data_IF_077319245409
#
_entry.id   IF_077319245409
#
_cell.length_a   1.000
_cell.length_b   1.000
_cell.length_c   1.000
_cell.angle_alpha   90.00
_cell.angle_beta   90.00
_cell.angle_gamma   90.00
#
_symmetry.space_group_name_H-M   'P 1'
#
loop_
_entity.id
_entity.type
_entity.pdbx_description
1 polymer ?
#
# COMPACT_ATOMS: atom_id res chain seq x y z
N UNK A 1 10.23 40.53 -5.13
CA UNK A 1 10.28 39.29 -4.45
C UNK A 1 8.99 39.31 -4.50
N UNK A 2 8.32 38.62 -5.22
CA UNK A 2 7.54 37.91 -5.18
C UNK A 2 6.97 36.81 -5.64
N UNK A 3 6.29 35.74 -4.90
CA UNK A 3 5.16 34.27 -5.56
C UNK A 3 5.79 33.06 -5.33
N UNK A 4 6.81 32.67 -5.15
CA UNK A 4 7.42 31.45 -5.80
C UNK A 4 8.11 30.61 -4.60
N UNK A 5 7.50 29.66 -4.27
CA UNK A 5 8.01 28.55 -3.01
C UNK A 5 9.55 28.31 -3.45
N UNK A 6 9.66 27.35 -2.41
CA UNK A 6 11.01 26.75 -2.56
C UNK A 6 11.35 25.82 -3.63
N UNK A 7 12.66 25.75 -3.79
CA UNK A 7 13.15 24.83 -4.76
C UNK A 7 12.63 23.25 -5.03
N UNK A 8 11.78 22.83 -3.97
CA UNK A 8 10.91 21.57 -4.30
C UNK A 8 9.97 21.66 -4.57
N UNK A 9 9.06 22.08 -4.02
CA UNK A 9 7.87 23.13 -4.08
C UNK A 9 7.71 23.49 -5.64
N UNK A 10 8.55 24.80 -6.15
CA UNK A 10 8.67 24.93 -7.60
C UNK A 10 8.69 23.36 -8.48
N UNK A 11 9.74 22.57 -8.36
CA UNK A 11 10.42 21.56 -8.96
C UNK A 11 9.06 20.67 -9.38
N UNK A 12 8.34 20.52 -8.31
CA UNK A 12 6.87 19.09 -8.18
C UNK A 12 6.18 20.44 -9.22
N UNK A 13 5.90 21.48 -8.89
CA UNK A 13 4.66 22.20 -9.70
C UNK A 13 4.88 22.32 -11.31
N UNK A 14 6.19 22.49 -11.25
CA UNK A 14 6.78 22.42 -13.05
C UNK A 14 6.84 21.35 -13.63
N UNK A 15 7.01 20.02 -12.82
CA UNK A 15 7.13 18.31 -13.21
C UNK A 15 5.39 18.03 -13.22
N UNK A 16 4.74 18.79 -12.53
CA UNK A 16 2.93 18.25 -12.93
C UNK A 16 2.50 19.00 -14.26
N UNK A 17 3.12 20.33 -14.30
CA UNK A 17 2.21 21.36 -15.47
C UNK A 17 3.16 20.27 -16.61
N UNK A 18 4.40 20.07 -16.72
CA UNK A 18 5.02 19.35 -17.96
C UNK A 18 4.49 17.96 -18.05
N UNK A 19 3.90 17.24 -17.02
CA UNK A 19 3.47 15.78 -17.31
C UNK A 19 2.18 16.01 -17.77
N UNK A 20 1.19 17.00 -17.55
CA UNK A 20 -0.15 17.23 -18.14
C UNK A 20 -0.16 17.40 -19.34
N UNK A 21 1.76 18.06 -20.02
CA UNK A 21 1.57 18.46 -21.52
C UNK A 21 0.78 17.54 -22.54
N UNK A 22 0.10 17.70 -23.42
CA UNK A 22 -0.25 16.57 -24.71
C UNK A 22 0.45 15.78 -24.96
N UNK A 23 1.88 16.75 -25.24
CA UNK A 23 3.24 16.23 -26.31
C UNK A 23 3.46 14.97 -24.94
N UNK A 24 3.67 15.08 -23.49
CA UNK A 24 3.95 14.14 -22.56
C UNK A 24 3.93 12.93 -22.96
N UNK A 25 2.34 12.14 -23.48
CA UNK A 25 1.77 11.16 -23.65
C UNK A 25 2.74 10.07 -25.02
N UNK A 26 3.07 10.94 -25.46
CA UNK A 26 3.20 10.10 -26.89
C UNK A 26 5.44 11.05 -26.87
N UNK A 27 5.22 11.06 -26.18
CA UNK A 27 7.07 11.21 -26.26
C UNK A 27 7.95 10.29 -26.19
N UNK A 28 8.85 10.36 -26.80
CA UNK A 28 9.66 9.19 -26.62
C UNK A 28 10.76 9.47 -25.11
N UNK A 29 11.18 8.16 -24.74
CA UNK A 29 12.12 8.81 -23.27
C UNK A 29 12.78 9.11 -22.99
N UNK A 30 13.98 9.03 -24.11
CA UNK A 30 15.11 10.31 -24.10
C UNK A 30 14.44 11.82 -23.79
N UNK A 31 13.39 11.79 -24.59
CA UNK A 31 12.79 13.16 -25.20
C UNK A 31 12.01 13.47 -23.44
N UNK A 32 11.59 12.72 -22.79
CA UNK A 32 11.32 13.41 -21.23
C UNK A 32 12.11 13.49 -20.50
N UNK A 33 13.27 12.45 -20.47
CA UNK A 33 14.75 12.95 -19.94
C UNK A 33 14.82 14.15 -19.59
N UNK A 34 14.95 14.58 -21.02
CA UNK A 34 16.12 15.82 -21.28
C UNK A 34 14.91 16.96 -20.62
N UNK A 35 13.21 16.85 -20.70
CA UNK A 35 12.64 17.42 -20.42
C UNK A 35 12.95 18.03 -18.44
N UNK A 36 13.15 17.14 -18.19
CA UNK A 36 13.03 16.30 -16.57
C UNK A 36 14.55 17.04 -16.13
N UNK A 37 15.07 16.71 -17.18
CA UNK A 37 16.80 17.38 -16.23
C UNK A 37 16.76 18.76 -15.74
N UNK A 38 16.33 19.69 -16.48
CA UNK A 38 15.83 21.02 -15.67
C UNK A 38 15.20 21.70 -14.75
N UNK A 39 14.52 20.30 -14.29
CA UNK A 39 13.57 20.08 -12.67
C UNK A 39 14.30 19.26 -11.70
N UNK A 40 15.11 18.69 -12.01
CA UNK A 40 15.92 18.24 -10.91
C UNK A 40 16.40 19.15 -9.40
N UNK A 41 16.90 18.59 -8.79
CA UNK A 41 16.88 19.73 -7.74
C UNK A 41 18.43 18.83 -6.77
N UNK A 42 19.57 19.90 -6.61
CA UNK A 42 20.47 19.24 -5.80
C UNK A 42 20.69 19.84 -4.32
N UNK A 43 20.73 18.98 -3.13
CA UNK A 43 21.65 19.41 -1.97
C UNK A 43 22.91 19.10 -2.22
N UNK A 44 23.22 20.30 -0.85
CA UNK A 44 24.92 20.38 -0.49
C UNK A 44 25.54 19.02 -0.13
N UNK A 45 24.72 17.28 0.21
CA UNK A 45 25.19 16.34 0.57
C UNK A 45 25.56 15.78 -1.25
N UNK A 46 25.25 16.47 -2.18
CA UNK A 46 25.54 15.38 -3.45
C UNK A 46 24.73 15.04 -4.04
N UNK A 47 23.70 14.61 -3.50
CA UNK A 47 22.51 13.84 -3.61
C UNK A 47 21.58 14.78 -4.58
N UNK A 48 21.01 14.51 -5.32
CA UNK A 48 19.51 14.97 -6.30
C UNK A 48 18.16 14.27 -6.37
N UNK A 49 17.64 15.16 -6.73
CA UNK A 49 16.19 14.94 -6.01
C UNK A 49 15.32 14.93 -7.24
N UNK A 50 14.30 14.20 -7.91
CA UNK A 50 13.64 14.21 -9.00
C UNK A 50 11.95 13.71 -8.37
N UNK A 51 11.31 14.61 -9.33
CA UNK A 51 9.42 14.43 -8.80
C UNK A 51 9.39 13.57 -10.27
N UNK A 52 8.92 12.34 -9.84
CA UNK A 52 8.96 11.16 -10.41
C UNK A 52 7.57 10.65 -10.86
N UNK A 53 7.63 9.15 -11.68
CA UNK A 53 6.68 8.27 -11.58
C UNK A 53 5.94 8.10 -10.43
N UNK A 54 4.74 7.65 -10.76
CA UNK A 54 3.28 8.04 -9.57
C UNK A 54 3.10 9.15 -8.40
N UNK A 55 3.60 10.14 -9.24
CA UNK A 55 3.52 11.34 -8.52
C UNK A 55 4.45 11.84 -7.01
N UNK A 56 5.67 10.88 -7.15
CA UNK A 56 6.73 11.08 -5.63
C UNK A 56 7.79 11.19 -6.02
N UNK A 57 8.39 11.96 -5.37
CA UNK A 57 9.55 11.92 -4.88
C UNK A 57 10.81 11.02 -4.93
N UNK A 58 11.99 10.97 -5.90
CA UNK A 58 13.15 10.16 -5.69
C UNK A 58 14.24 10.61 -5.31
N UNK A 59 14.78 10.09 -4.65
CA UNK A 59 16.82 10.77 -4.26
C UNK A 59 17.42 9.91 -5.01
N UNK A 60 18.89 10.66 -5.77
CA UNK A 60 19.72 9.93 -5.87
C UNK A 60 20.77 10.16 -4.68
N UNK A 61 21.33 8.99 -4.59
CA UNK A 61 22.28 8.91 -3.40
C UNK A 61 23.86 8.60 -4.14
N UNK A 62 24.54 9.07 -3.77
CA UNK A 62 26.22 9.13 -4.46
C UNK A 62 26.90 7.62 -4.03
N UNK A 63 26.62 7.54 -2.73
CA UNK A 63 27.35 6.32 -2.33
C UNK A 63 26.87 4.96 -3.36
N UNK A 64 25.20 4.95 -3.93
CA UNK A 64 24.95 3.50 -4.38
C UNK A 64 24.69 3.36 -6.04
N UNK A 65 24.59 5.18 -6.28
CA UNK A 65 24.65 5.64 -7.74
C UNK A 65 23.06 5.34 -8.09
N UNK A 66 22.26 4.94 -6.98
CA UNK A 66 20.90 4.70 -7.34
C UNK A 66 19.74 5.42 -7.25
N UNK A 67 18.63 5.77 -7.93
CA UNK A 67 17.75 6.84 -7.45
C UNK A 67 16.88 5.20 -6.60
N UNK A 68 16.16 6.17 -5.49
CA UNK A 68 14.76 5.62 -4.71
C UNK A 68 14.08 6.55 -3.87
N UNK A 69 12.67 6.13 -4.00
CA UNK A 69 11.87 6.59 -3.41
C UNK A 69 11.89 7.51 -2.48
N UNK A 70 11.73 8.32 -1.96
CA UNK A 70 12.24 9.04 -0.82
C UNK A 70 11.10 10.34 -0.44
N UNK A 71 10.63 10.50 0.52
CA UNK A 71 10.26 11.66 0.63
C UNK A 71 10.80 12.97 0.64
N UNK A 72 10.43 14.16 0.40
CA UNK A 72 11.54 15.26 0.16
C UNK A 72 11.78 15.68 1.76
N UNK A 73 12.96 16.29 2.26
CA UNK A 73 13.30 16.95 3.79
C UNK A 73 12.07 18.16 3.25
N UNK A 74 11.69 17.83 4.59
CA UNK A 74 10.53 18.87 5.49
C UNK A 74 11.41 20.34 6.22
N UNK A 75 12.73 19.78 6.82
CA UNK A 75 13.49 20.87 7.50
C UNK A 75 13.80 22.38 6.48
N UNK A 76 13.45 23.35 7.04
CA UNK A 76 13.27 24.79 6.22
C UNK A 76 14.72 24.90 5.64
N UNK A 77 15.79 24.93 6.68
CA UNK A 77 16.84 25.21 6.20
C UNK A 77 17.51 24.48 4.94
N UNK A 78 17.21 22.99 5.09
CA UNK A 78 17.54 21.74 4.13
C UNK A 78 17.15 22.20 2.62
N UNK A 79 16.06 22.53 2.72
CA UNK A 79 14.93 22.87 1.54
C UNK A 79 15.42 24.18 0.82
N UNK A 80 15.90 25.28 1.59
CA UNK A 80 16.41 26.69 1.41
C UNK A 80 18.21 26.56 0.43
N UNK A 81 18.47 25.21 0.71
CA UNK A 81 20.04 25.61 0.39
C UNK A 81 19.77 24.76 -0.70
N UNK A 82 18.94 24.13 -1.07
CA UNK A 82 18.64 22.55 -2.53
C UNK A 82 18.77 23.99 -3.72
N UNK A 83 19.47 23.49 -4.78
CA UNK A 83 19.75 24.30 -5.74
C UNK A 83 18.87 23.59 -6.96
N UNK A 84 18.41 23.94 -8.01
CA UNK A 84 17.74 23.34 -9.02
C UNK A 84 19.21 23.39 -9.96
N UNK A 85 19.09 22.30 -11.02
CA UNK A 85 20.31 22.41 -12.48
C UNK A 85 19.86 23.47 -13.14
N UNK A 86 21.99 23.74 -13.02
CA UNK A 86 22.13 24.85 -13.62
C UNK A 86 23.03 24.25 -15.09
N UNK A 87 23.32 24.53 -16.37
CA UNK A 87 24.48 24.62 -16.88
C UNK A 87 25.57 24.67 -16.54
N UNK A 88 26.58 23.12 -16.25
CA UNK A 88 27.75 23.13 -15.75
C UNK A 88 27.49 22.26 -14.41
N UNK A 89 26.60 21.73 -14.44
CA UNK A 89 26.19 20.74 -13.24
C UNK A 89 25.95 18.93 -13.99
N UNK A 90 26.86 18.47 -13.40
CA UNK A 90 26.65 17.04 -14.67
C UNK A 90 25.38 15.99 -13.49
N UNK A 91 24.08 15.99 -13.86
CA UNK A 91 23.07 15.69 -13.13
C UNK A 91 23.27 14.07 -13.32
N UNK A 92 22.91 13.14 -12.57
CA UNK A 92 22.86 11.79 -13.05
C UNK A 92 22.14 11.62 -14.03
N UNK A 93 21.98 10.24 -14.55
CA UNK A 93 21.28 9.54 -15.77
C UNK A 93 19.65 9.16 -15.33
N UNK A 94 18.77 9.59 -15.52
CA UNK A 94 17.55 9.29 -15.26
C UNK A 94 16.76 8.07 -15.83
N UNK A 95 16.69 7.03 -14.97
CA UNK A 95 16.59 5.97 -15.08
C UNK A 95 14.88 5.90 -15.95
N UNK A 96 14.48 4.59 -16.77
CA UNK A 96 13.36 4.96 -17.54
C UNK A 96 12.16 4.42 -16.64
N UNK A 97 12.28 3.71 -15.70
CA UNK A 97 11.54 3.08 -14.39
C UNK A 97 10.55 4.37 -13.53
N UNK A 98 11.57 5.09 -13.38
CA UNK A 98 11.34 6.42 -12.33
C UNK A 98 10.31 7.69 -13.59
N UNK A 99 10.44 7.42 -14.90
CA UNK A 99 10.30 8.90 -15.79
C UNK A 99 8.48 8.74 -15.18
N UNK A 100 8.05 9.56 -15.37
CA UNK A 100 6.79 9.76 -15.38
C UNK A 100 6.20 9.34 -16.68
N UNK A 101 4.63 8.34 -16.56
CA UNK A 101 4.57 7.90 -18.07
C UNK A 101 3.30 9.25 -18.52
N UNK A 102 3.06 9.97 -17.59
CA UNK A 102 1.59 10.50 -17.67
C UNK A 102 0.27 9.99 -17.06
N UNK A 103 0.02 8.79 -17.24
CA UNK A 103 -1.31 8.04 -16.45
C UNK A 103 -0.64 7.76 -15.03
N UNK A 104 0.07 8.14 -14.57
CA UNK A 104 0.59 7.25 -13.02
C UNK A 104 0.61 8.30 -12.42
N UNK A 105 0.18 9.82 -12.97
CA UNK A 105 -0.60 11.03 -11.69
C UNK A 105 -1.80 11.64 -11.55
N UNK A 106 -2.26 10.54 -12.69
CA UNK A 106 -4.01 10.44 -12.92
C UNK A 106 -4.33 10.49 -11.67
N UNK A 107 -4.31 10.00 -10.73
CA UNK A 107 -4.15 9.51 -8.99
C UNK A 107 -3.52 10.21 -8.38
N UNK A 108 -3.97 10.81 -7.14
CA UNK A 108 -3.05 10.74 -5.60
C UNK A 108 -3.51 9.17 -4.72
N UNK A 109 -2.67 8.77 -5.05
CA UNK A 109 -2.55 7.44 -4.13
C UNK A 109 -2.71 7.64 -2.56
N UNK A 110 -2.32 8.85 -2.25
CA UNK A 110 -2.01 8.64 -0.37
C UNK A 110 -1.35 7.82 -0.34
N UNK A 111 -1.47 7.85 1.11
CA UNK A 111 -1.03 7.06 2.10
C UNK A 111 -2.37 6.08 2.18
N UNK A 112 -1.95 4.29 1.70
CA UNK A 112 -3.47 3.33 1.49
C UNK A 112 -4.45 3.25 3.31
N UNK A 113 -5.55 2.95 2.81
CA UNK A 113 -6.05 2.64 4.31
C UNK A 113 -6.61 1.71 4.44
N UNK A 114 -6.42 1.06 5.95
CA UNK A 114 -6.57 -0.20 6.71
C UNK A 114 -8.07 -0.57 6.59
N UNK A 115 -8.80 -1.75 6.94
CA UNK A 115 -9.84 -2.12 7.30
C UNK A 115 -10.41 -1.91 9.14
N UNK A 116 -9.54 -1.72 9.63
CA UNK A 116 -8.89 -1.30 11.31
C UNK A 116 -9.34 0.22 11.62
N UNK A 117 -9.95 0.47 12.31
CA UNK A 117 -10.35 1.74 12.75
C UNK A 117 -11.69 2.43 12.39
N UNK A 118 -12.07 2.09 11.50
CA UNK A 118 -13.74 2.50 11.10
C UNK A 118 -13.84 1.45 10.32
N UNK A 119 -15.56 1.21 10.65
CA UNK A 119 -16.44 0.28 10.05
C UNK A 119 -16.71 0.83 8.60
N UNK A 120 -17.15 -0.67 8.31
CA UNK A 120 -17.53 -1.00 6.44
C UNK A 120 -19.01 -0.03 6.46
N UNK A 121 -19.57 0.86 5.23
CA UNK A 121 -20.92 1.28 5.17
C UNK A 121 -21.77 -0.61 5.16
N UNK A 122 -22.84 -0.20 5.70
CA UNK A 122 -24.39 -0.83 5.58
C UNK A 122 -24.43 -1.36 4.51
N UNK A 123 -23.98 -0.74 3.25
CA UNK A 123 -24.41 -0.29 1.75
C UNK A 123 -23.67 -1.30 1.13
N UNK A 124 -22.62 -1.27 1.94
CA UNK A 124 -21.48 -2.36 1.25
C UNK A 124 -21.62 -3.63 1.62
N UNK A 125 -21.89 -3.92 3.16
CA UNK A 125 -21.91 -4.98 3.73
C UNK A 125 -23.29 -5.69 2.98
N UNK A 126 -24.20 -5.37 3.06
CA UNK A 126 -25.08 -5.29 2.01
C UNK A 126 -25.41 -6.14 0.87
N UNK A 127 -24.28 -5.37 -0.39
CA UNK A 127 -24.03 -5.75 -1.34
C UNK A 127 -23.15 -7.18 -1.28
N UNK A 128 -22.20 -7.24 -0.45
CA UNK A 128 -21.12 -8.68 -0.30
C UNK A 128 -22.02 -9.46 -0.20
N UNK A 129 -22.93 -9.31 0.94
CA UNK A 129 -23.16 -10.54 1.93
C UNK A 129 -24.35 -11.39 0.62
N UNK A 130 -25.09 -10.27 -0.57
CA UNK A 130 -26.12 -10.98 -1.76
C UNK A 130 -24.88 -11.94 -2.35
N UNK A 131 -23.72 -11.72 -2.60
CA UNK A 131 -22.93 -12.06 -3.79
C UNK A 131 -22.16 -13.05 -2.86
N UNK A 132 -22.00 -12.88 -1.72
CA UNK A 132 -21.54 -14.50 -1.18
C UNK A 132 -22.67 -15.31 -0.99
N UNK A 133 -23.69 -14.80 -0.71
CA UNK A 133 -25.18 -16.13 -0.67
C UNK A 133 -25.71 -16.20 -2.22
N UNK A 134 -25.43 -15.45 -3.33
CA UNK A 134 -24.90 -16.09 -4.70
C UNK A 134 -24.00 -17.16 -4.91
N UNK A 135 -22.59 -16.88 -4.91
CA UNK A 135 -21.94 -17.60 -4.73
C UNK A 135 -21.87 -19.47 -4.16
N UNK A 136 -22.69 -19.11 -2.77
CA UNK A 136 -22.65 -20.02 -2.05
C UNK A 136 -23.68 -21.24 -2.37
N UNK A 137 -24.46 -21.00 -3.51
CA UNK A 137 -25.54 -21.87 -4.18
C UNK A 137 -24.95 -22.99 -5.16
N UNK A 138 -23.52 -22.56 -5.43
CA UNK A 138 -22.56 -23.08 -6.26
C UNK A 138 -22.39 -24.68 -5.52
N UNK A 139 -22.68 -25.65 -6.69
CA UNK A 139 -22.44 -27.17 -5.88
C UNK A 139 -20.96 -27.73 -5.88
N UNK A 140 -20.68 -27.72 -4.46
CA UNK A 140 -19.16 -27.83 -4.48
C UNK A 140 -18.44 -28.70 -5.38
N UNK A 141 -19.09 -30.32 -5.59
CA UNK A 141 -18.79 -31.37 -6.99
C UNK A 141 -18.28 -30.52 -8.06
N UNK A 142 -19.23 -29.60 -8.67
CA UNK A 142 -18.58 -28.84 -10.08
C UNK A 142 -17.88 -27.66 -9.40
N UNK A 143 -17.28 -27.54 -8.32
CA UNK A 143 -16.46 -26.06 -8.04
C UNK A 143 -15.49 -26.12 -6.85
N UNK A 144 -15.13 -27.48 -7.24
CA UNK A 144 -14.08 -28.40 -5.92
C UNK A 144 -13.03 -27.10 -5.38
N UNK A 145 -12.83 -27.12 -4.04
CA UNK A 145 -11.91 -26.09 -3.69
C UNK A 145 -10.84 -27.28 -2.67
N UNK A 146 -9.61 -27.25 -3.07
CA UNK A 146 -8.03 -27.79 -2.22
C UNK A 146 -7.84 -27.46 -1.32
N UNK A 147 -8.43 -25.86 -0.61
CA UNK A 147 -7.53 -25.21 0.47
C UNK A 147 -8.38 -25.21 1.74
N UNK A 148 -7.28 -25.91 2.55
CA UNK A 148 -7.29 -26.41 3.92
C UNK A 148 -7.72 -24.98 4.71
N UNK A 149 -7.79 -23.77 4.23
CA UNK A 149 -8.45 -22.42 5.04
C UNK A 149 -10.07 -22.72 5.21
N UNK A 150 -10.53 -23.73 3.83
CA UNK A 150 -12.48 -23.66 4.11
C UNK A 150 -12.59 -24.82 4.35
N UNK A 151 -13.71 -24.94 4.99
CA UNK A 151 -14.46 -25.95 5.47
C UNK A 151 -14.30 -27.15 4.30
N UNK A 152 -14.47 -28.38 4.41
CA UNK A 152 -14.70 -29.06 3.38
C UNK A 152 -16.05 -29.14 3.22
N UNK A 153 -16.04 -29.23 1.35
CA UNK A 153 -17.61 -28.80 0.41
C UNK A 153 -17.61 -27.04 0.36
N UNK A 154 -16.97 -26.46 0.53
CA UNK A 154 -16.87 -24.84 0.65
C UNK A 154 -16.93 -25.15 -1.66
N UNK A 155 -17.75 -24.32 -2.11
CA UNK A 155 -17.31 -24.27 -3.73
C UNK A 155 -15.77 -23.07 -3.51
N UNK A 156 -15.81 -23.40 -5.20
CA UNK A 156 -14.52 -22.48 -5.19
C UNK A 156 -15.05 -20.81 -5.59
N UNK A 157 -16.51 -20.85 -5.44
CA UNK A 157 -16.79 -19.59 -5.66
C UNK A 157 -16.71 -18.66 -4.60
N UNK A 158 -16.92 -19.13 -3.41
CA UNK A 158 -16.54 -18.59 -2.28
C UNK A 158 -15.00 -17.77 -2.14
N UNK A 159 -14.23 -19.03 -2.35
CA UNK A 159 -12.99 -18.73 -2.22
C UNK A 159 -12.56 -17.67 -2.96
N UNK A 160 -13.16 -17.43 -4.12
CA UNK A 160 -13.27 -16.47 -5.77
C UNK A 160 -13.41 -15.11 -4.54
N UNK A 161 -14.60 -15.07 -4.14
CA UNK A 161 -14.88 -13.46 -3.77
C UNK A 161 -14.13 -13.42 -2.20
N UNK A 162 -13.79 -14.30 -1.27
CA UNK A 162 -12.78 -14.27 -0.07
C UNK A 162 -11.31 -13.57 -1.01
N UNK A 163 -10.92 -14.47 -2.13
CA UNK A 163 -9.87 -13.79 -2.33
C UNK A 163 -9.63 -12.85 -3.39
N UNK A 164 -10.54 -12.30 -4.19
CA UNK A 164 -11.25 -11.34 -4.90
C UNK A 164 -10.97 -9.80 -3.43
N UNK A 165 -11.87 -10.27 -2.38
CA UNK A 165 -11.97 -8.54 -1.29
C UNK A 165 -10.64 -8.82 -0.67
N UNK A 166 -9.71 -9.62 -0.31
CA UNK A 166 -8.77 -9.75 -0.19
C UNK A 166 -7.24 -8.99 -0.90
N UNK A 167 -7.47 -9.09 -1.66
CA UNK A 167 -6.83 -8.70 -2.90
C UNK A 167 -7.25 -7.63 -3.28
N UNK A 168 -8.57 -7.07 -3.47
CA UNK A 168 -8.97 -5.56 -3.41
C UNK A 168 -8.83 -4.34 -1.88
N UNK A 169 -8.09 -5.57 -1.68
CA UNK A 169 -7.98 -4.29 -0.14
C UNK A 169 -7.21 -3.65 0.04
N UNK A 170 -6.39 -2.81 0.33
CA UNK A 170 -5.09 -1.82 0.53
C UNK A 170 -4.35 -1.93 1.56
N UNK A 171 -4.79 -2.61 2.46
CA UNK A 171 -4.29 -2.69 3.80
C UNK A 171 -5.16 -3.72 4.43
N UNK A 172 -5.08 -5.02 4.07
CA UNK A 172 -6.00 -6.04 5.22
C UNK A 172 -6.08 -6.00 6.33
N UNK A 173 -5.94 -5.56 7.39
CA UNK A 173 -5.44 -5.03 8.85
C UNK A 173 -7.48 -4.81 9.31
N UNK A 174 -7.68 -5.90 10.26
CA UNK A 174 -8.74 -5.58 10.34
C UNK A 174 -9.38 -5.60 11.94
N UNK A 175 -10.56 -4.90 12.57
CA UNK A 175 -10.40 -4.26 13.86
C UNK A 175 -11.80 -5.37 14.24
N UNK A 176 -11.41 -5.94 15.52
CA UNK A 176 -12.44 -7.19 15.76
C UNK A 176 -13.45 -6.77 16.59
N UNK A 177 -12.93 -5.52 17.15
CA UNK A 177 -13.86 -4.86 18.29
C UNK A 177 -15.08 -3.66 17.43
N UNK A 178 -15.20 -3.80 16.21
CA UNK A 178 -15.89 -3.52 15.44
C UNK A 178 -17.02 -3.87 15.09
N UNK A 179 -16.51 -5.16 14.96
CA UNK A 179 -17.75 -6.33 14.90
C UNK A 179 -18.68 -6.81 15.69
N UNK A 180 -18.54 -5.96 17.21
CA UNK A 180 -19.31 -6.03 18.60
C UNK A 180 -20.59 -5.20 18.45
N UNK A 181 -20.78 -4.96 17.46
CA UNK A 181 -22.41 -4.08 17.44
C UNK A 181 -23.44 -4.89 16.70
N UNK A 182 -23.57 -6.08 16.77
CA UNK A 182 -25.15 -6.87 16.31
C UNK A 182 -25.10 -7.02 15.29
N UNK A 183 -24.28 -6.55 14.05
CA UNK A 183 -24.26 -7.06 12.74
C UNK A 183 -22.71 -8.02 12.18
N UNK A 184 -22.88 -8.61 11.51
CA UNK A 184 -21.34 -9.66 11.56
C UNK A 184 -20.85 -8.12 10.50
N UNK A 185 -19.38 -7.86 11.11
CA UNK A 185 -18.63 -7.40 10.52
C UNK A 185 -18.05 -7.81 8.95
N UNK A 186 -17.49 -7.03 8.16
CA UNK A 186 -16.82 -7.74 6.72
C UNK A 186 -16.47 -8.50 6.82
N UNK A 187 -15.40 -9.31 7.87
CA UNK A 187 -14.99 -10.84 8.18
C UNK A 187 -16.36 -12.12 8.35
N UNK A 188 -17.04 -11.22 8.93
CA UNK A 188 -17.99 -12.48 9.39
C UNK A 188 -19.05 -12.82 8.35
N UNK A 189 -18.55 -11.56 7.37
CA UNK A 189 -19.57 -13.02 6.23
C UNK A 189 -19.02 -14.00 5.36
N UNK A 190 -18.12 -13.99 5.90
CA UNK A 190 -17.10 -15.48 5.38
C UNK A 190 -17.06 -16.45 6.22
N UNK A 191 -16.83 -16.40 7.77
CA UNK A 191 -16.97 -16.68 8.86
C UNK A 191 -17.12 -18.10 8.59
N UNK A 192 -18.81 -18.51 8.38
CA UNK A 192 -20.00 -19.60 8.00
C UNK A 192 -18.75 -20.82 7.08
N UNK A 193 -18.31 -19.89 6.24
CA UNK A 193 -17.10 -21.02 5.44
C UNK A 193 -15.84 -21.66 5.78
N UNK A 194 -15.52 -20.83 6.94
CA UNK A 194 -13.84 -20.98 7.20
C UNK A 194 -13.95 -22.03 7.99
N UNK A 195 -12.36 -23.18 7.76
CA UNK A 195 -12.22 -24.41 8.37
C UNK A 195 -11.50 -23.83 10.05
N UNK A 196 -11.66 -22.80 10.34
CA UNK A 196 -11.85 -22.45 11.96
C UNK A 196 -11.42 -21.01 11.82
N UNK A 197 -11.69 -20.51 12.96
CA UNK A 197 -12.96 -19.13 13.37
C UNK A 197 -11.18 -18.34 13.16
N UNK A 198 -11.30 -17.10 12.83
CA UNK A 198 -10.70 -15.70 12.98
C UNK A 198 -9.78 -16.03 14.38
N UNK A 199 -8.62 -16.02 14.45
CA UNK A 199 -7.63 -16.16 15.23
C UNK A 199 -8.03 -14.87 16.50
N UNK A 200 -8.22 -15.37 17.72
CA UNK A 200 -8.43 -13.86 18.80
C UNK A 200 -6.69 -13.60 19.00
N UNK A 201 -5.66 -13.87 18.70
CA UNK A 201 -4.75 -13.37 19.27
C UNK A 201 -4.18 -12.04 18.82
N UNK A 202 -3.34 -11.14 19.37
CA UNK A 202 -3.24 -9.83 19.01
C UNK A 202 -4.73 -8.60 19.45
N UNK A 203 -3.97 -7.41 19.34
CA UNK A 203 -5.45 -6.36 18.67
C UNK A 203 -5.71 -6.41 17.81
N UNK A 204 -5.42 -6.64 16.38
CA UNK A 204 -5.52 -6.78 15.28
C UNK A 204 -5.99 -7.62 14.27
N UNK A 205 -6.67 -8.07 13.39
CA UNK A 205 -6.32 -9.13 12.75
C UNK A 205 -5.69 -9.31 11.49
N UNK A 206 -4.80 -10.29 11.16
CA UNK A 206 -4.20 -9.82 10.10
C UNK A 206 -4.37 -10.68 8.40
N UNK A 207 -4.81 -10.20 7.67
CA UNK A 207 -4.93 -11.84 6.40
C UNK A 207 -4.24 -11.12 5.58
N UNK A 208 -3.17 -12.20 5.43
CA UNK A 208 -2.28 -11.69 4.11
C UNK A 208 -3.03 -11.70 2.60
N UNK A 209 -2.82 -10.93 2.13
CA UNK A 209 -3.49 -10.48 0.36
C UNK A 209 -3.24 -11.92 -0.42
N UNK A 210 -4.04 -12.57 -0.88
CA UNK A 210 -3.07 -13.29 -1.82
C UNK A 210 -2.77 -12.87 -2.85
N UNK A 211 -1.53 -13.73 -4.09
CA UNK A 211 -1.10 -12.95 -5.36
C UNK A 211 -2.04 -13.08 -6.11
N UNK A 212 -2.15 -12.53 -7.38
CA UNK A 212 -2.85 -12.14 -8.18
C UNK A 212 -3.08 -13.60 -9.13
N UNK A 213 -2.05 -14.37 -8.98
CA UNK A 213 -1.61 -15.96 -9.63
C UNK A 213 -2.49 -16.93 -8.71
N UNK A 214 -3.09 -16.35 -7.52
CA UNK A 214 -3.86 -17.06 -6.12
C UNK A 214 -5.06 -16.98 -7.07
N UNK A 215 -5.46 -15.92 -7.12
CA UNK A 215 -6.72 -15.06 -8.10
C UNK A 215 -6.76 -16.46 -9.03
N UNK A 216 -5.99 -15.98 -10.17
CA UNK A 216 -5.91 -16.72 -11.53
C UNK A 216 -6.23 -18.76 -11.28
N UNK A 217 -5.82 -19.05 -10.32
CA UNK A 217 -5.29 -20.18 -10.29
C UNK A 217 -7.10 -20.77 -9.90
N UNK A 218 -7.81 -20.38 -9.39
CA UNK A 218 -9.41 -20.67 -9.07
C UNK A 218 -9.77 -20.93 -10.41
N UNK A 219 -9.74 -19.56 -11.73
CA UNK A 219 -10.31 -19.53 -13.05
C UNK A 219 -9.25 -20.69 -13.54
N UNK A 220 -8.17 -20.58 -13.97
CA UNK A 220 -7.20 -21.75 -14.74
C UNK A 220 -7.19 -22.70 -14.53
N UNK A 221 -7.67 -23.30 -13.41
CA UNK A 221 -8.00 -24.96 -12.94
C UNK A 221 -9.31 -25.40 -14.23
N UNK A 222 -10.21 -24.61 -13.76
CA UNK A 222 -11.51 -24.73 -13.84
C UNK A 222 -11.06 -24.70 -15.77
N UNK A 223 -10.37 -23.83 -16.17
CA UNK A 223 -10.60 -23.73 -17.51
C UNK A 223 -9.56 -25.31 -18.65
N UNK A 224 -9.02 -25.37 -17.54
CA UNK A 224 -7.68 -26.64 -17.81
C UNK A 224 -8.73 -27.92 -18.02
N UNK A 225 -9.55 -28.18 -16.91
CA UNK A 225 -11.22 -28.89 -16.63
C UNK A 225 -11.59 -29.01 -17.89
N UNK A 226 -12.02 -28.13 -18.97
CA UNK A 226 -12.57 -27.68 -19.88
C UNK A 226 -14.09 -27.22 -19.33
N UNK A 227 -14.03 -26.71 -17.93
CA UNK A 227 -15.20 -26.47 -17.62
C UNK A 227 -15.23 -24.95 -17.31
N UNK A 228 -15.45 -24.43 -18.74
CA UNK A 228 -15.56 -23.12 -19.24
C UNK A 228 -16.45 -22.17 -18.68
N UNK A 229 -17.97 -23.11 -18.52
CA UNK A 229 -19.20 -22.16 -17.70
C UNK A 229 -18.76 -22.26 -16.23
N UNK A 230 -17.95 -22.85 -15.44
CA UNK A 230 -17.88 -23.11 -13.88
C UNK A 230 -16.33 -21.76 -14.00
N UNK A 231 -15.73 -21.76 -14.98
CA UNK A 231 -14.89 -20.87 -14.61
C UNK A 231 -15.39 -19.61 -14.75
N UNK A 232 -16.30 -19.40 -15.85
CA UNK A 232 -17.20 -17.87 -15.98
C UNK A 232 -17.76 -17.45 -14.85
N UNK A 233 -18.18 -18.28 -14.51
CA UNK A 233 -19.24 -18.12 -12.88
C UNK A 233 -17.97 -17.89 -12.08
N UNK A 234 -17.18 -18.22 -11.56
CA UNK A 234 -16.20 -17.89 -10.99
C UNK A 234 -15.68 -16.66 -11.26
N UNK A 235 -15.52 -16.30 -12.11
CA UNK A 235 -14.54 -14.61 -13.21
C UNK A 235 -16.16 -13.82 -12.52
N UNK A 236 -17.01 -14.16 -12.84
CA UNK A 236 -18.70 -13.35 -12.53
C UNK A 236 -18.84 -13.11 -10.44
N UNK A 237 -18.35 -13.93 -9.87
CA UNK A 237 -18.12 -13.65 -8.32
C UNK A 237 -17.32 -12.92 -8.16
N UNK A 238 -16.10 -13.15 -8.72
CA UNK A 238 -15.18 -12.07 -8.65
C UNK A 238 -15.46 -10.35 -9.49
N UNK A 239 -15.90 -10.40 -10.34
CA UNK A 239 -16.40 -9.09 -10.62
C UNK A 239 -17.37 -8.60 -9.57
N UNK A 240 -18.48 -9.19 -9.20
CA UNK A 240 -19.59 -8.75 -8.59
C UNK A 240 -19.22 -8.12 -7.59
N UNK A 241 -18.03 -9.02 -6.10
CA UNK A 241 -17.38 -8.47 -5.28
C UNK A 241 -16.49 -7.12 -6.00
N UNK A 242 -15.58 -7.11 -6.76
CA UNK A 242 -14.97 -5.98 -7.08
C UNK A 242 -15.95 -4.77 -7.10
N UNK A 243 -16.64 -5.14 -7.79
CA UNK A 243 -17.84 -3.89 -8.32
C UNK A 243 -18.78 -3.20 -7.25
N UNK A 244 -18.94 -4.41 -5.97
CA UNK A 244 -19.56 -4.38 -4.57
C UNK A 244 -18.41 -3.07 -4.06
N UNK A 245 -17.68 -3.29 -3.38
CA UNK A 245 -15.90 -2.86 -3.30
C UNK A 245 -15.81 -1.49 -3.96
N UNK A 246 -15.59 -1.13 -5.23
CA UNK A 246 -15.47 -0.19 -5.38
C UNK A 246 -15.59 1.01 -5.10
N UNK A 247 -16.74 0.91 -4.37
CA UNK A 247 -17.20 2.61 -4.71
C UNK A 247 -16.65 2.99 -2.40
N UNK A 248 -15.97 2.06 -1.89
CA UNK A 248 -15.41 2.24 -0.68
C UNK A 248 -13.60 2.73 -1.19
N UNK A 249 -13.10 3.60 -0.21
CA UNK A 249 -12.09 4.18 -0.75
C UNK A 249 -10.49 3.16 -0.45
N UNK A 250 -11.13 1.97 0.94
CA UNK A 250 -10.09 0.93 0.99
C UNK A 250 -9.96 0.52 0.33
N UNK A 251 -10.78 -0.01 -0.80
CA UNK A 251 -10.24 -1.04 -1.97
C UNK A 251 -10.98 -0.38 -3.52
N UNK A 252 -11.23 1.32 -3.86
CA UNK A 252 -11.44 1.50 -4.88
C UNK A 252 -10.84 1.05 -5.85
N UNK A 253 -8.91 1.97 -5.50
CA UNK A 253 -8.23 1.46 -6.56
C UNK A 253 -8.06 0.26 -7.10
N UNK A 254 -7.63 -0.75 -6.25
CA UNK A 254 -7.24 -2.45 -6.66
C UNK A 254 -8.45 -2.71 -7.20
N UNK A 255 -9.80 -2.59 -6.58
CA UNK A 255 -10.80 -3.39 -7.25
C UNK A 255 -11.17 -2.64 -8.73
N UNK A 256 -10.98 -1.61 -9.12
CA UNK A 256 -10.53 -0.37 -10.38
C UNK A 256 -10.30 -1.66 -11.43
N UNK A 257 -8.44 -1.95 -10.57
CA UNK A 257 -7.74 -2.22 -11.26
C UNK A 257 -8.11 -4.10 -11.80
N UNK A 258 -8.53 -4.84 -10.41
CA UNK A 258 -8.97 -6.37 -10.32
C UNK A 258 -10.25 -6.25 -12.03
N UNK A 259 -10.93 -5.61 -11.79
CA UNK A 259 -12.01 -5.49 -12.90
C UNK A 259 -11.72 -4.91 -14.14
N UNK A 260 -10.62 -4.14 -14.39
CA UNK A 260 -10.18 -3.59 -15.94
C UNK A 260 -9.35 -5.54 -16.40
N UNK A 261 -8.82 -5.68 -15.38
CA UNK A 261 -8.30 -7.50 -15.90
C UNK A 261 -8.77 -8.14 -16.53
N UNK A 262 -10.16 -8.59 -15.31
CA UNK A 262 -11.23 -9.66 -15.26
C UNK A 262 -12.54 -9.40 -15.83
N UNK A 263 -13.64 -8.37 -16.06
CA UNK A 263 -14.27 -7.67 -16.99
C UNK A 263 -14.04 -8.17 -18.64
N UNK A 264 -13.17 -7.96 -19.34
CA UNK A 264 -13.16 -8.89 -20.13
C UNK A 264 -13.42 -10.27 -20.51
N UNK A 265 -12.80 -11.03 -19.89
CA UNK A 265 -12.96 -12.10 -20.00
C UNK A 265 -14.93 -12.76 -19.68
N UNK A 266 -15.60 -11.59 -19.38
CA UNK A 266 -17.13 -11.86 -19.16
C UNK A 266 -17.88 -11.44 -20.95
N UNK A 267 -17.01 -10.32 -21.70
CA UNK A 267 -17.47 -10.11 -23.15
C UNK A 267 -16.75 -11.15 -24.21
N UNK A 268 -15.55 -11.80 -23.71
CA UNK A 268 -14.38 -12.77 -24.33
C UNK A 268 -14.12 -13.72 -23.47
N UNK A 269 -14.56 -14.96 -23.56
CA UNK A 269 -14.22 -15.59 -22.21
C UNK A 269 -13.50 -16.87 -23.22
N UNK A 270 -13.22 -16.43 -24.55
CA UNK A 270 -12.30 -17.07 -25.47
C UNK A 270 -10.38 -16.62 -25.30
N UNK A 271 -10.33 -15.18 -24.37
CA UNK A 271 -9.46 -13.97 -24.34
C UNK A 271 -8.05 -14.76 -23.72
N UNK A 272 -8.08 -15.80 -22.37
CA UNK A 272 -7.39 -16.72 -21.95
C UNK A 272 -6.90 -17.74 -22.62
N UNK A 273 -7.64 -18.43 -24.14
CA UNK A 273 -7.68 -19.52 -24.53
C UNK A 273 -5.86 -19.55 -25.20
N UNK A 274 -5.51 -18.95 -25.53
CA UNK A 274 -3.91 -18.69 -25.93
C UNK A 274 -3.40 -18.52 -24.79
N UNK A 275 -3.27 -18.04 -23.91
CA UNK A 275 -2.00 -18.53 -22.92
C UNK A 275 -2.52 -19.35 -21.89
N UNK A 276 -3.02 -20.22 -21.50
CA UNK A 276 -4.06 -21.75 -20.92
C UNK A 276 -2.45 -22.40 -21.28
N UNK A 277 -2.49 -23.15 -22.54
CA UNK A 277 -1.31 -24.13 -22.63
C UNK A 277 0.39 -23.82 -21.93
N UNK A 278 0.42 -22.33 -21.90
CA UNK A 278 2.13 -21.91 -21.86
C UNK A 278 1.84 -21.98 -20.05
N UNK A 279 1.29 -22.16 -19.13
CA UNK A 279 1.27 -22.13 -18.14
C UNK A 279 0.82 -21.21 -17.26
N UNK A 280 0.88 -20.92 -15.40
CA UNK A 280 0.33 -20.19 -14.50
C UNK A 280 0.94 -19.15 -15.00
N UNK A 281 2.64 -18.49 -15.35
CA UNK A 281 3.15 -17.41 -15.39
C UNK A 281 2.79 -17.28 -16.96
N UNK A 282 2.29 -17.55 -18.21
CA UNK A 282 1.56 -17.16 -19.08
C UNK A 282 0.35 -16.36 -18.94
N UNK A 283 -0.35 -17.19 -18.05
CA UNK A 283 -1.64 -16.09 -17.55
C UNK A 283 -1.47 -15.08 -16.78
N UNK A 284 -0.25 -15.11 -15.63
CA UNK A 284 -0.74 -14.08 -14.94
C UNK A 284 0.56 -12.80 -15.66
N UNK A 285 1.53 -13.13 -16.80
CA UNK A 285 1.42 -11.78 -17.56
C UNK A 285 0.30 -11.23 -18.57
N UNK A 286 -0.37 -12.38 -19.27
CA UNK A 286 -1.24 -12.10 -19.56
C UNK A 286 -2.31 -10.79 -18.92
N UNK A 287 -2.80 -11.67 -17.40
CA UNK A 287 -3.43 -10.70 -16.95
C UNK A 287 -2.99 -9.30 -16.17
N UNK A 288 -2.00 -9.33 -16.15
CA UNK A 288 -1.10 -8.27 -16.01
C UNK A 288 -0.86 -6.84 -16.66
N UNK A 289 -1.07 -7.85 -17.94
CA UNK A 289 -0.77 -6.70 -19.51
C UNK A 289 -2.71 -5.89 -19.34
N UNK A 290 -3.52 -6.40 -18.95
CA UNK A 290 -4.76 -5.94 -19.02
C UNK A 290 -5.05 -4.70 -17.86
N UNK A 291 -3.95 -4.93 -16.79
CA UNK A 291 -3.95 -3.41 -15.91
C UNK A 291 -3.97 -2.37 -16.94
N UNK A 292 -4.81 -1.48 -16.52
CA UNK A 292 -4.60 0.03 -17.05
C UNK A 292 -3.02 0.43 -16.04
N UNK A 293 -2.05 1.32 -16.72
CA UNK A 293 -1.09 2.05 -16.45
C UNK A 293 -1.32 2.88 -15.53
N UNK A 294 -2.41 3.82 -15.38
CA UNK A 294 -2.64 4.38 -14.41
C UNK A 294 -2.60 3.56 -12.95
N UNK A 295 -2.97 2.31 -12.88
CA UNK A 295 -3.41 1.45 -11.63
C UNK A 295 -1.92 0.40 -11.30
N UNK A 296 -0.80 0.61 -12.35
CA UNK A 296 -0.07 -0.46 -12.66
C UNK A 296 0.95 -0.32 -10.83
N UNK A 297 0.57 0.71 -9.55
CA UNK A 297 1.48 0.29 -8.33
C UNK A 297 0.67 -0.89 -7.77
N UNK A 298 -0.58 -1.05 -8.31
CA UNK A 298 -1.61 -2.06 -7.72
C UNK A 298 -0.95 -3.72 -7.61
N UNK A 299 0.18 -3.50 -9.05
CA UNK A 299 0.53 -4.77 -9.13
C UNK A 299 1.65 -5.01 -8.39
N UNK A 300 2.27 -4.41 -7.67
CA UNK A 300 3.77 -4.22 -7.09
C UNK A 300 3.87 -5.36 -6.17
N UNK A 301 2.77 -5.48 -5.48
CA UNK A 301 3.08 -6.50 -4.05
C UNK A 301 2.64 -7.92 -5.04
N UNK A 302 2.45 -7.99 -6.31
CA UNK A 302 2.91 -9.39 -6.95
C UNK A 302 4.18 -9.58 -8.00
N UNK A 303 4.58 -8.23 -8.35
CA UNK A 303 5.44 -8.36 -9.26
C UNK A 303 6.67 -7.68 -8.97
N UNK A 304 6.81 -6.63 -7.75
CA UNK A 304 7.75 -5.97 -7.77
C UNK A 304 8.15 -5.44 -6.12
N UNK A 305 8.31 -6.37 -5.40
CA UNK A 305 7.91 -6.47 -3.82
C UNK A 305 9.01 -5.23 -3.01
N UNK A 306 10.21 -5.04 -3.83
CA UNK A 306 11.15 -4.52 -3.36
C UNK A 306 10.45 -2.40 -3.65
N UNK A 307 9.90 -2.86 -4.85
CA UNK A 307 9.51 -0.76 -5.08
C UNK A 307 8.00 -1.07 -4.14
N UNK A 308 6.98 -2.19 -4.02
CA UNK A 308 6.04 -1.68 -3.26
C UNK A 308 6.61 -1.54 -1.53
N UNK A 309 7.53 -2.30 -1.62
CA UNK A 309 8.37 -1.57 -0.11
C UNK A 309 8.36 -0.25 0.35
N UNK A 310 9.44 0.03 -1.12
CA UNK A 310 10.07 1.13 -0.87
C UNK A 310 8.73 2.78 -0.71
N UNK A 311 7.61 2.18 -1.25
CA UNK A 311 6.23 2.92 -1.78
C UNK A 311 5.40 3.01 -0.39
N UNK A 312 5.99 1.67 0.13
CA UNK A 312 4.99 2.06 1.55
C UNK A 312 6.08 2.74 2.63
N UNK A 313 6.74 2.75 2.89
CA UNK A 313 8.12 3.36 3.94
C UNK A 313 7.94 4.82 3.37
N UNK A 314 7.71 5.49 2.10
CA UNK A 314 7.50 6.54 1.23
C UNK A 314 5.86 6.84 2.17
N UNK A 315 5.44 6.29 1.80
CA UNK A 315 3.91 6.70 2.60
C UNK A 315 3.59 6.59 3.43
N UNK A 316 4.43 5.71 4.81
CA UNK A 316 4.75 6.09 5.94
C UNK A 316 5.65 7.30 6.19
N UNK A 317 6.46 7.95 5.85
CA UNK A 317 6.60 9.15 6.03
C UNK A 317 5.73 10.26 5.80
N UNK A 318 5.30 10.13 4.97
CA UNK A 318 4.41 11.18 4.49
C UNK A 318 3.04 11.11 5.70
N UNK A 319 2.45 9.73 5.86
CA UNK A 319 1.54 9.72 7.30
C UNK A 319 1.71 10.18 8.40
N UNK A 320 3.07 10.29 8.88
CA UNK A 320 3.60 10.81 10.07
C UNK A 320 3.69 11.78 10.30
N UNK A 321 3.86 13.12 8.94
CA UNK A 321 4.23 14.62 8.89
C UNK A 321 3.45 15.42 10.21
N UNK A 322 2.12 15.00 10.32
CA UNK A 322 1.63 15.76 11.38
C UNK A 322 2.10 15.89 13.29
N UNK A 323 2.48 14.98 13.15
CA UNK A 323 3.05 14.24 14.35
C UNK A 323 4.77 14.47 14.28
N UNK A 324 5.70 15.36 13.58
CA UNK A 324 6.98 15.37 13.56
C UNK A 324 7.28 16.38 14.05
N UNK A 325 6.04 17.70 14.43
CA UNK A 325 6.77 19.09 15.18
C UNK A 325 6.81 19.86 13.61
N UNK A 326 7.06 20.15 14.21
CA UNK A 326 7.74 22.09 13.19
C UNK A 326 9.22 22.19 12.87
N UNK A 327 9.29 22.26 11.61
CA UNK A 327 10.27 22.10 10.88
C UNK A 327 11.55 23.09 11.34
N UNK A 328 11.15 24.63 11.60
CA UNK A 328 11.75 25.68 12.10
C UNK A 328 12.10 25.16 13.80
N UNK A 329 11.64 23.82 14.39
CA UNK A 329 11.83 23.62 16.06
C UNK A 329 13.26 22.79 16.32
N UNK A 330 13.84 22.71 17.40
CA UNK A 330 14.90 22.02 17.76
C UNK A 330 14.25 20.63 17.86
N UNK A 331 13.38 20.46 18.12
CA UNK A 331 12.51 19.23 18.65
C UNK A 331 11.83 18.20 17.29
N UNK A 332 12.24 19.13 15.91
CA UNK A 332 11.49 18.75 14.75
C UNK A 332 12.08 17.06 14.54
N UNK A 333 11.46 15.88 14.16
CA UNK A 333 12.17 15.07 13.80
C UNK A 333 11.73 14.52 12.62
N UNK A 334 12.94 14.65 11.44
CA UNK A 334 12.48 14.28 10.00
C UNK A 334 11.56 13.39 9.21
N UNK A 335 10.36 13.30 9.04
CA UNK A 335 9.44 12.13 8.51
C UNK A 335 9.82 10.73 8.17
N UNK A 336 10.38 10.80 7.65
CA UNK A 336 11.40 9.82 7.22
C UNK A 336 12.31 9.00 8.05
N UNK A 337 12.76 10.03 8.91
CA UNK A 337 13.84 9.39 10.27
C UNK A 337 13.11 8.72 11.34
N UNK A 338 11.50 9.17 11.35
CA UNK A 338 10.32 8.65 11.99
C UNK A 338 10.02 6.76 11.12
N UNK A 339 9.55 7.23 10.38
CA UNK A 339 9.06 6.11 9.51
C UNK A 339 10.41 5.08 9.74
N UNK A 340 11.72 5.03 9.29
CA UNK A 340 12.65 4.35 9.82
C UNK A 340 12.61 3.36 11.30
N UNK A 341 12.37 4.46 11.99
CA UNK A 341 12.49 4.08 13.70
C UNK A 341 11.01 3.48 13.67
N UNK A 342 10.35 3.80 13.29
CA UNK A 342 9.09 2.53 13.71
C UNK A 342 9.02 1.24 13.01
N UNK A 343 9.69 1.54 11.78
CA UNK A 343 9.29 0.10 11.19
C UNK A 343 10.92 -0.98 11.63
N UNK A 344 12.12 -0.09 12.68
CA UNK A 344 12.87 -1.10 13.11
C UNK A 344 12.20 -1.40 14.17
N UNK A 345 10.94 -0.75 14.84
CA UNK A 345 10.92 -1.02 16.34
C UNK A 345 9.88 -2.54 16.34
N UNK A 346 9.12 -2.53 14.76
CA UNK A 346 8.28 -3.65 14.26
C UNK A 346 9.48 -4.91 14.47
N UNK A 347 10.39 -4.71 13.32
CA UNK A 347 11.43 -5.31 12.91
C UNK A 347 12.58 -6.25 13.97
N UNK A 348 12.74 -5.01 15.37
CA UNK A 348 13.49 -5.05 16.87
C UNK A 348 12.75 -6.50 16.88
N UNK A 349 11.13 -6.55 17.11
CA UNK A 349 10.01 -6.90 17.87
C UNK A 349 9.91 -8.78 17.28
N UNK A 350 10.07 -8.82 15.93
CA UNK A 350 10.26 -10.20 15.02
C UNK A 350 11.25 -10.33 14.96
N UNK A 351 11.47 -10.37 13.86
CA UNK A 351 12.98 -10.54 12.69
C UNK A 351 14.53 -9.43 12.53
N UNK A 352 14.58 -9.58 13.35
CA UNK A 352 16.02 -8.58 13.99
C UNK A 352 17.05 -8.88 12.69
N UNK A 353 17.13 -10.11 12.55
CA UNK A 353 18.46 -10.59 11.61
C UNK A 353 17.64 -10.35 10.30
N UNK A 354 16.58 -9.58 9.51
CA UNK A 354 16.19 -9.40 8.69
C UNK A 354 16.33 -7.68 8.16
N UNK A 355 17.08 -7.17 9.14
CA UNK A 355 16.90 -5.65 9.03
C UNK A 355 17.85 -5.13 8.21
N UNK A 356 19.01 -5.99 7.69
CA UNK A 356 20.27 -5.43 6.46
C UNK A 356 19.63 -5.77 5.57
N UNK A 357 19.01 -7.55 4.95
CA UNK A 357 18.31 -7.31 3.54
C UNK A 357 17.28 -6.49 3.36
N UNK A 358 16.26 -6.41 4.06
CA UNK A 358 15.12 -5.11 4.05
C UNK A 358 15.99 -3.66 3.71
N UNK A 359 16.72 -3.26 4.70
CA UNK A 359 17.56 -1.83 4.70
C UNK A 359 18.45 -2.04 3.06
N UNK A 360 18.64 -3.35 2.53
CA UNK A 360 18.84 -2.77 1.08
C UNK A 360 18.02 -2.27 0.42
N UNK A 361 16.87 -1.87 0.59
CA UNK A 361 16.03 -1.43 -0.48
C UNK A 361 15.73 -0.08 -0.28
N UNK A 362 16.24 0.26 0.92
CA UNK A 362 15.91 2.03 1.66
C UNK A 362 17.33 2.28 1.02
N UNK A 363 17.50 3.82 0.75
CA UNK A 363 18.94 4.61 0.14
C UNK A 363 19.24 4.27 1.54
N UNK A 364 20.91 4.70 1.09
CA UNK A 364 21.82 4.82 2.43
C UNK A 364 22.01 5.12 3.24
N UNK A 365 21.47 6.47 3.19
CA UNK A 365 21.15 7.05 4.50
C UNK A 365 20.40 6.53 5.90
N UNK A 366 19.09 6.24 4.92
CA UNK A 366 17.99 5.32 5.77
C UNK A 366 18.54 3.89 6.05
N UNK A 367 19.06 2.87 5.47
CA UNK A 367 19.80 2.07 5.80
C UNK A 367 20.42 1.98 6.69
N UNK A 368 21.54 2.78 6.97
CA UNK A 368 22.57 3.32 7.96
C UNK A 368 21.83 3.32 9.03
N UNK A 369 20.66 4.00 9.21
CA UNK A 369 19.83 4.87 9.83
C UNK A 369 19.00 3.05 10.37
N UNK A 370 18.75 2.21 9.74
CA UNK A 370 17.47 1.06 10.16
C UNK A 370 18.23 -0.10 11.02
N UNK A 371 19.57 -0.18 10.58
CA UNK A 371 20.68 -0.63 11.32
C UNK A 371 21.07 -0.18 12.78
N UNK A 372 21.72 1.55 12.38
CA UNK A 372 21.91 1.96 14.00
C UNK A 372 20.86 2.19 14.64
N UNK A 373 19.61 2.07 14.44
CA UNK A 373 18.85 2.21 15.46
C UNK A 373 18.21 0.77 15.93
N UNK A 374 18.53 -0.21 15.50
CA UNK A 374 18.27 -1.79 15.64
C UNK A 374 19.48 -2.08 16.29
N UNK A 375 21.05 -1.72 16.28
CA UNK A 375 21.87 -2.28 16.92
C UNK A 375 21.94 -1.82 18.33
N UNK A 376 22.03 -0.42 18.41
CA UNK A 376 22.14 0.24 19.51
C UNK A 376 20.86 0.86 20.25
N UNK A 377 20.80 0.50 21.62
CA UNK A 377 19.78 0.65 22.40
C UNK A 377 19.93 2.05 22.79
N UNK A 378 20.53 2.81 22.95
CA UNK A 378 20.69 3.78 23.49
C UNK A 378 20.42 5.39 22.03
N UNK A 379 20.34 5.04 21.23
CA UNK A 379 20.08 5.27 19.79
C UNK A 379 18.33 6.66 19.94
N UNK A 380 18.83 8.02 20.10
CA UNK A 380 18.08 8.85 20.85
C UNK A 380 16.44 8.75 19.57
N UNK A 381 16.26 8.03 18.19
CA UNK A 381 15.14 7.67 17.43
C UNK A 381 14.25 6.55 17.86
N UNK A 382 14.98 5.69 18.88
CA UNK A 382 14.23 4.65 19.65
C UNK A 382 13.35 5.47 20.85
N UNK A 383 13.32 6.50 21.43
CA UNK A 383 12.66 7.51 21.98
C UNK A 383 10.71 7.92 21.19
N UNK A 384 10.90 7.35 19.80
CA UNK A 384 9.85 7.19 19.15
C UNK A 384 9.03 5.91 19.11
N UNK A 385 9.47 4.57 19.63
CA UNK A 385 8.57 3.37 19.98
C UNK A 385 7.96 2.98 20.90
N UNK A 386 6.76 2.60 20.51
CA UNK A 386 5.27 1.78 21.35
C UNK A 386 6.41 1.32 23.02
N UNK A 387 5.62 1.78 23.75
CA UNK A 387 6.05 1.19 25.16
C UNK A 387 4.81 0.44 25.63
N UNK A 388 4.19 -0.56 26.29
CA UNK A 388 3.22 -1.08 26.47
C UNK A 388 1.97 -0.47 25.36
N UNK A 389 2.24 -1.34 24.52
CA UNK A 389 1.08 -0.67 23.70
C UNK A 389 0.59 0.40 23.19
N UNK A 390 1.37 1.72 23.71
CA UNK A 390 1.50 2.95 23.54
C UNK A 390 2.22 4.02 23.01
N UNK A 391 1.76 4.83 21.99
CA UNK A 391 2.41 5.65 21.35
C UNK A 391 3.10 6.46 22.63
N UNK A 392 4.65 7.19 22.52
CA UNK A 392 4.94 8.36 23.35
C UNK A 392 4.64 9.47 23.15
N UNK A 393 4.08 10.22 24.00
CA UNK A 393 3.35 11.18 24.30
C UNK A 393 3.69 12.42 23.75
N UNK A 394 5.16 12.50 22.81
CA UNK A 394 5.28 13.66 22.20
C UNK A 394 5.17 13.43 20.89
N UNK A 395 4.60 12.02 20.71
CA UNK A 395 4.32 11.54 19.48
C UNK A 395 3.37 11.24 19.08
N UNK A 396 2.14 11.60 19.44
CA UNK A 396 0.52 11.37 19.26
C UNK A 396 0.21 12.05 17.90
N UNK A 397 -1.06 10.88 17.47
CA UNK A 397 -1.56 11.78 16.79
C UNK A 397 -2.58 12.93 17.18
N UNK A 398 -2.79 13.46 16.22
CA UNK A 398 -3.77 14.62 17.10
C UNK A 398 -5.28 14.57 16.57
N UNK A 399 -5.45 13.87 15.84
CA UNK A 399 -7.01 13.70 15.36
C UNK A 399 -7.24 12.19 15.05
N UNK A 400 -8.29 11.95 14.68
CA UNK A 400 -8.14 10.63 14.52
C UNK A 400 -8.47 10.05 12.46
N UNK A 401 -7.98 11.24 12.04
CA UNK A 401 -7.46 10.79 10.68
C UNK A 401 -5.96 10.98 10.39
N UNK A 402 -5.38 11.50 11.44
CA UNK A 402 -3.75 11.32 11.24
C UNK A 402 -3.66 9.85 11.85
N UNK A 403 -4.50 9.26 13.01
CA UNK A 403 -4.23 7.96 13.47
C UNK A 403 -4.51 7.35 12.58
N UNK A 404 -5.52 7.22 11.85
CA UNK A 404 -6.11 6.14 11.21
C UNK A 404 -4.56 5.79 9.50
N UNK A 405 -4.24 6.89 9.50
CA UNK A 405 -3.21 7.19 8.23
C UNK A 405 -2.02 6.60 8.59
N UNK A 406 -1.56 6.61 9.68
CA UNK A 406 -0.01 6.65 10.38
C UNK A 406 -0.44 4.56 10.69
N UNK A 407 -1.41 4.25 11.54
CA UNK A 407 -2.06 2.95 11.46
C UNK A 407 -1.97 2.12 9.76
N UNK A 408 -2.20 2.90 9.30
CA UNK A 408 -2.80 2.17 7.86
C UNK A 408 -1.11 2.30 6.90
N UNK A 409 -0.46 3.19 7.33
CA UNK A 409 1.00 3.01 6.50
C UNK A 409 1.64 2.04 7.34
N UNK A 410 1.87 2.14 8.63
CA UNK A 410 2.69 1.17 9.48
C UNK A 410 2.23 0.11 8.82
N UNK A 411 1.41 -0.26 9.10
CA UNK A 411 0.80 -2.00 8.61
C UNK A 411 0.73 -2.18 7.26
N UNK A 412 0.46 -1.13 6.13
CA UNK A 412 1.51 -1.61 4.84
C UNK A 412 2.55 -1.80 4.54
N UNK A 413 3.48 -1.31 5.08
CA UNK A 413 4.97 -1.03 5.63
C UNK A 413 5.17 -2.75 6.01
N UNK A 414 4.11 -2.87 7.10
CA UNK A 414 4.46 -4.44 7.85
C UNK A 414 3.99 -6.13 6.23
N UNK A 415 3.44 -5.32 6.35
CA UNK A 415 2.70 -5.99 5.09
C UNK A 415 4.13 -6.13 3.81
N UNK A 416 4.62 -5.36 3.26
CA UNK A 416 5.62 -5.00 2.30
C UNK A 416 6.99 -5.88 2.77
N UNK A 417 7.15 -5.31 3.56
CA UNK A 417 8.60 -5.66 4.29
C UNK A 417 8.78 -7.88 4.23
N UNK A 418 7.74 -7.86 5.39
CA UNK A 418 6.98 -9.74 5.15
C UNK A 418 7.14 -9.81 3.75
N UNK A 419 6.46 -9.48 2.53
CA UNK A 419 6.55 -9.75 1.60
C UNK A 419 7.74 -10.02 0.62
N UNK A 420 8.93 -8.85 0.93
CA UNK A 420 9.56 -9.05 0.50
C UNK A 420 10.78 -9.81 1.22
N UNK A 421 11.04 -10.13 2.24
CA UNK A 421 11.46 -11.10 3.08
C UNK A 421 11.35 -12.67 2.25
N UNK A 422 11.11 -12.84 1.06
CA UNK A 422 10.17 -14.15 0.60
C UNK A 422 8.72 -14.58 1.30
N UNK A 423 8.19 -13.86 1.52
CA UNK A 423 6.81 -14.00 2.25
C UNK A 423 6.73 -14.95 3.34
N UNK A 424 7.74 -14.04 4.67
CA UNK A 424 7.47 -14.82 5.98
C UNK A 424 6.09 -14.23 6.66
N UNK A 425 5.83 -15.13 7.48
CA UNK A 425 4.34 -15.27 8.15
C UNK A 425 4.24 -13.83 8.79
N UNK A 426 3.34 -13.49 9.41
CA UNK A 426 2.90 -12.10 9.96
C UNK A 426 2.94 -12.83 11.41
N UNK A 427 3.63 -12.06 12.19
CA UNK A 427 3.42 -12.51 13.76
C UNK A 427 1.97 -13.19 14.38
N UNK A 428 1.65 -13.98 15.26
CA UNK A 428 0.88 -14.48 15.64
C UNK A 428 -0.14 -12.97 16.03
N UNK A 429 0.50 -12.26 17.48
CA UNK A 429 0.15 -11.33 17.94
C UNK A 429 0.49 -10.02 16.97
N UNK A 430 0.33 -9.93 15.20
CA UNK A 430 0.81 -8.96 14.78
C UNK A 430 2.09 -8.02 15.52
N UNK A 431 1.93 -6.51 14.75
CA UNK A 431 2.95 -5.97 15.02
C UNK A 431 2.57 -4.48 16.09
N UNK A 432 3.91 -4.41 16.61
CA UNK A 432 3.81 -3.37 17.87
C UNK A 432 3.48 -1.75 17.61
N UNK A 433 3.65 -1.27 16.48
CA UNK A 433 2.97 -0.10 15.98
C UNK A 433 2.06 -0.13 15.07
N UNK A 434 1.39 -0.85 14.41
CA UNK A 434 0.08 -0.83 14.09
C UNK A 434 -0.96 -0.94 15.27
N UNK A 435 -0.65 -1.43 16.15
CA UNK A 435 -1.60 -1.95 17.69
C UNK A 435 -1.40 -0.53 18.45
N UNK A 436 -0.16 0.25 18.53
CA UNK A 436 0.05 1.13 19.40
C UNK A 436 -0.77 2.11 18.57
N UNK A 437 -0.98 2.31 17.67
CA UNK A 437 -1.68 3.57 16.82
C UNK A 437 -3.03 2.71 16.73
N UNK A 438 -3.50 1.87 16.53
CA UNK A 438 -5.01 1.35 17.11
C UNK A 438 -5.48 2.22 18.63
N UNK A 439 -4.81 1.63 19.27
CA UNK A 439 -4.92 2.24 21.14
C UNK A 439 -4.88 3.63 20.82
N UNK A 440 -4.29 4.43 19.75
CA UNK A 440 -4.39 5.84 20.34
C UNK A 440 -5.19 6.38 19.07
N UNK A 441 -5.96 5.77 17.94
CA UNK A 441 -7.22 5.87 17.38
C UNK A 441 -8.38 5.69 18.70
N UNK A 442 -8.41 4.45 19.42
CA UNK A 442 -9.84 4.12 19.86
C UNK A 442 -9.61 5.56 21.30
N UNK A 443 -8.24 5.68 21.94
CA UNK A 443 -8.32 6.98 22.73
C UNK A 443 -8.93 8.47 22.51
N UNK A 444 -8.74 8.60 20.97
CA UNK A 444 -9.07 9.55 20.42
C UNK A 444 -10.76 9.50 20.27
N UNK A 445 -11.42 8.79 19.70
CA UNK A 445 -13.17 7.99 19.57
C UNK A 445 -13.74 8.14 20.83
N UNK A 446 -12.94 7.69 22.38
CA UNK A 446 -13.52 7.91 23.13
C UNK A 446 -13.95 9.40 23.75
N UNK A 447 -12.85 10.06 23.46
CA UNK A 447 -12.98 11.65 24.10
C UNK A 447 -14.53 12.30 23.54
N UNK A 448 -15.06 12.50 24.52
CA UNK A 448 -16.55 12.98 24.29
C UNK A 448 -16.25 14.25 23.22
N UNK A 449 -17.25 15.22 22.38
CA UNK A 449 -17.33 16.38 21.65
C UNK A 449 -17.63 17.17 22.68
N UNK A 450 -16.56 17.72 23.07
CA UNK A 450 -16.75 18.79 23.87
C UNK A 450 -16.71 20.36 22.86
N UNK A 451 -18.00 20.50 22.64
CA UNK A 451 -18.66 21.69 21.75
C UNK A 451 -19.97 21.84 21.31
N UNK A 452 -20.64 21.82 22.67
CA UNK A 452 -22.21 21.89 22.31
C UNK A 452 -22.64 22.41 23.94
N UNK A 453 -21.59 23.39 24.53
CA UNK A 453 -22.34 24.64 25.24
C UNK A 453 -23.76 24.43 25.06
N UNK A 454 -25.26 24.10 25.08
CA UNK A 454 -25.55 24.80 25.34
C UNK A 454 -25.85 26.10 26.65
N UNK A 455 -25.97 27.12 26.13
CA UNK A 455 -26.40 28.06 26.74
C UNK A 455 -27.39 27.94 27.43
N UNK A 456 -28.64 28.35 28.32
CA UNK A 456 -30.07 28.27 28.99
C UNK A 456 -29.54 29.74 30.20
#
# INVERSE_FOLDING_TARGET
MSGDGDPFTRAEHDTRATVAAPWWATAAPLQRQQALIARLVSLPDRSWWMYGAWARWYRWHPADGRWFPCSPPRGTMVRRSARPAQPGLSPPPIPAEILPAGPDFAYDHGPPLALAGRPVSGALLYRLRSVIQEAALAPPMDYPLGWSYFLHGTPSTIAATWSAMLWCASVPVFDPDLDSGGSPGLLGLWEPYLAQPFDDHGRLRWLVPPLLRTVIGLYAERMRAGRADAAGQIVRCMVMTAQALRDDPRFKVRASALLSIIEPLQANPALDHRSLPYGDEAMEREWTSRCPPALGTTLFADTAPGERFQMAVYDLAEALRPMCGDPESTAFTEPRYAAVALLAADMAGYRPDLAAPIGNWLDPELRGLLSDVIGQPGHGLRRLWPSRGRLPEDFRPADTDTALKALSAAAAVDFAWCRLAHGIPIPPDGFTVPDAFAAALDALAAKPATGEASEV
#
